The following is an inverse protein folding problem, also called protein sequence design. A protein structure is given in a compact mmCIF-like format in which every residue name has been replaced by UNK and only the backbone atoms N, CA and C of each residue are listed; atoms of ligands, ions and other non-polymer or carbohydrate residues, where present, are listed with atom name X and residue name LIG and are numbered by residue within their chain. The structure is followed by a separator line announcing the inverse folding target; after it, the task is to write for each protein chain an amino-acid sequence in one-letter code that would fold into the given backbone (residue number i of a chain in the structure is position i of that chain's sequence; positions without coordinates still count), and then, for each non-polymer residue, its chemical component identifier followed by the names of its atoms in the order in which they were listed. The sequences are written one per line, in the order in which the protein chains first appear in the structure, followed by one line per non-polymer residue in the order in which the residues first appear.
data_IF_175159174678
#
_entry.id   IF_175159174678
#
_cell.length_a   1.000
_cell.length_b   1.000
_cell.length_c   1.000
_cell.angle_alpha   90.00
_cell.angle_beta   90.00
_cell.angle_gamma   90.00
#
_symmetry.space_group_name_H-M   'P 1'
#
loop_
_entity.id
_entity.type
_entity.pdbx_description
1 polymer ?
#
# COMPACT_ATOMS: atom_id res chain seq x y z
N UNK A 1 17.10 -7.22 0.22
CA UNK A 1 15.48 -7.41 0.37
C UNK A 1 14.81 -7.01 -0.60
N UNK A 2 14.94 -6.93 -2.05
CA UNK A 2 14.91 -5.96 -3.17
C UNK A 2 13.36 -6.37 -3.76
N UNK A 3 12.69 -7.81 -3.56
CA UNK A 3 11.55 -7.81 -3.85
C UNK A 3 10.20 -7.21 -3.24
N UNK A 4 10.33 -6.71 -1.67
CA UNK A 4 9.23 -6.44 -0.89
C UNK A 4 9.46 -4.61 -1.42
N UNK A 5 10.41 -4.11 -2.08
CA UNK A 5 11.05 -2.83 -2.16
C UNK A 5 10.22 -2.59 -3.68
N UNK A 6 10.38 -3.27 -4.44
CA UNK A 6 9.57 -3.40 -5.78
C UNK A 6 7.89 -3.58 -5.59
N UNK A 7 7.52 -4.56 -4.47
CA UNK A 7 6.22 -4.59 -4.48
C UNK A 7 5.74 -3.50 -3.77
N UNK A 8 6.38 -2.50 -2.82
CA UNK A 8 6.08 -1.41 -2.22
C UNK A 8 5.81 -0.17 -3.29
N UNK A 9 7.12 -0.14 -4.21
CA UNK A 9 7.13 1.04 -5.59
C UNK A 9 5.72 0.73 -6.44
N UNK A 10 5.05 -0.93 -6.66
CA UNK A 10 4.60 -0.87 -7.63
C UNK A 10 3.16 -0.72 -7.05
N UNK A 11 2.46 -0.27 -5.34
CA UNK A 11 1.65 -0.40 -4.85
C UNK A 11 1.55 0.76 -4.91
N UNK A 12 2.37 1.97 -4.49
CA UNK A 12 2.40 3.50 -4.44
C UNK A 12 1.75 3.63 -5.96
N UNK A 13 2.70 3.11 -6.81
CA UNK A 13 2.61 4.01 -8.49
C UNK A 13 0.99 3.26 -8.78
N UNK A 14 0.25 2.39 -8.51
CA UNK A 14 -1.17 2.15 -8.69
C UNK A 14 -2.07 2.91 -7.71
N UNK A 15 -1.91 3.30 -6.82
CA UNK A 15 -2.42 3.87 -5.89
C UNK A 15 -2.35 5.62 -6.40
N UNK A 16 -1.22 6.08 -6.77
CA UNK A 16 -1.09 7.13 -7.26
C UNK A 16 -1.72 7.50 -8.79
N UNK A 17 -1.76 6.33 -9.38
CA UNK A 17 -2.57 6.51 -11.01
C UNK A 17 -4.58 6.23 -10.60
N UNK A 18 -4.70 5.55 -9.59
CA UNK A 18 -5.79 5.73 -9.39
C UNK A 18 -6.13 6.72 -7.88
N UNK A 19 -5.51 8.01 -8.19
CA UNK A 19 -6.28 9.07 -7.36
C UNK A 19 -6.27 8.86 -6.32
N UNK A 20 -5.72 8.02 -5.43
CA UNK A 20 -6.22 6.81 -4.00
C UNK A 20 -5.44 7.95 -3.06
N UNK A 21 -5.59 9.60 -2.54
CA UNK A 21 -5.26 9.82 -2.08
C UNK A 21 -5.36 10.03 -0.33
N UNK A 22 -6.37 8.91 -0.13
CA UNK A 22 -6.85 8.64 1.51
C UNK A 22 -6.04 7.33 2.06
N UNK A 23 -6.03 7.38 3.44
CA UNK A 23 -6.47 6.10 4.00
C UNK A 23 -7.05 5.28 3.96
N UNK A 24 -6.81 3.87 3.05
CA UNK A 24 -6.92 2.19 2.76
C UNK A 24 -6.78 0.78 3.56
N UNK A 25 -7.95 0.81 3.69
CA UNK A 25 -7.43 -0.75 4.08
C UNK A 25 -6.56 -1.68 3.04
N UNK A 26 -6.03 -2.75 3.87
CA UNK A 26 -5.38 -3.81 2.60
C UNK A 26 -5.85 -4.48 1.83
N UNK A 27 -7.37 -4.33 2.39
CA UNK A 27 -8.31 -4.93 1.71
C UNK A 27 -8.60 -4.03 0.15
N UNK A 28 -8.87 -3.08 0.47
CA UNK A 28 -9.59 -2.03 -0.76
C UNK A 28 -8.02 -1.30 -1.38
N UNK A 29 -6.79 -1.52 -0.98
CA UNK A 29 -5.91 -1.62 -1.52
C UNK A 29 -5.74 -2.14 -2.84
N UNK A 30 -5.47 -3.53 -2.34
CA UNK A 30 -5.96 -5.48 -3.37
C UNK A 30 -6.82 -4.99 -4.36
N UNK A 31 -8.05 -4.34 -3.81
CA UNK A 31 -9.76 -3.86 -4.94
C UNK A 31 -8.66 -3.30 -6.07
N UNK A 32 -8.16 -2.18 -5.82
CA UNK A 32 -7.34 -0.68 -6.42
C UNK A 32 -6.71 -2.17 -7.30
N UNK A 33 -5.53 -2.38 -7.22
CA UNK A 33 -4.42 -3.15 -7.77
C UNK A 33 -5.05 -4.29 -8.75
N UNK A 34 -6.02 -4.98 -8.49
CA UNK A 34 -7.06 -5.92 -9.43
C UNK A 34 -7.56 -5.19 -10.39
N UNK A 35 -8.21 -3.73 -9.91
CA UNK A 35 -9.01 -3.14 -11.20
C UNK A 35 -7.67 -2.85 -11.87
N UNK A 36 -6.43 -2.27 -11.97
CA UNK A 36 -5.53 -2.09 -12.34
C UNK A 36 -4.83 -3.07 -13.31
N UNK A 37 -5.10 -4.03 -12.84
CA UNK A 37 -4.43 -5.77 -14.13
C UNK A 37 -3.23 -5.88 -13.06
N UNK A 38 -2.84 -5.59 -11.61
CA UNK A 38 -1.71 -5.62 -11.08
C UNK A 38 -2.23 -7.24 -9.98
N UNK A 39 -1.66 -8.36 -10.25
CA UNK A 39 -1.91 -9.44 -9.51
C UNK A 39 -0.76 -9.79 -8.24
N UNK A 40 -1.62 -10.00 -7.18
CA UNK A 40 -1.29 -9.57 -5.52
C UNK A 40 -1.80 -10.71 -4.68
N UNK A 41 -0.90 -11.78 -4.23
CA UNK A 41 -1.42 -12.84 -3.78
C UNK A 41 -2.69 -12.87 -2.79
N UNK A 42 -2.76 -11.64 -1.73
CA UNK A 42 -3.68 -11.34 -0.86
C UNK A 42 -3.19 -10.21 -0.24
N UNK A 43 -4.64 -9.26 0.56
CA UNK A 43 -4.86 -8.18 1.50
C UNK A 43 -3.75 -8.63 2.55
N UNK A 44 -3.30 -9.60 2.94
CA UNK A 44 -2.42 -9.58 3.83
C UNK A 44 -1.06 -9.67 3.18
N UNK A 45 -0.48 -9.99 2.56
CA UNK A 45 0.51 -10.20 1.52
C UNK A 45 0.61 -8.10 1.01
N UNK A 46 -0.04 -7.64 1.10
CA UNK A 46 -0.39 -5.87 1.23
C UNK A 46 0.32 -5.55 2.11
N UNK A 47 -0.79 -5.93 3.38
CA UNK A 47 -0.74 -5.54 4.81
C UNK A 47 0.84 -5.75 5.06
N UNK A 48 1.67 -6.80 4.78
CA UNK A 48 2.88 -7.12 5.07
C UNK A 48 4.01 -5.81 4.43
N UNK A 49 3.65 -5.60 3.52
CA UNK A 49 4.80 -4.76 2.41
C UNK A 49 4.53 -3.34 3.22
N UNK A 50 3.08 -3.22 3.42
CA UNK A 50 2.92 -1.46 4.01
C UNK A 50 3.36 -1.83 5.38
N UNK A 51 3.09 -2.56 6.06
CA UNK A 51 3.82 -2.83 7.35
C UNK A 51 5.33 -2.55 7.78
N UNK A 52 6.05 -3.07 6.81
CA UNK A 52 7.41 -3.37 6.75
C UNK A 52 7.61 -1.37 6.25
N UNK A 53 7.28 -1.29 5.27
CA UNK A 53 7.86 0.52 4.75
C UNK A 53 6.75 1.46 5.67
N UNK A 54 5.90 1.06 7.10
CA UNK A 54 5.45 1.84 7.62
C UNK A 54 6.89 2.26 9.07
N UNK A 55 7.85 1.24 9.17
CA UNK A 55 9.05 1.22 9.92
C UNK A 55 10.13 2.08 9.08
N UNK A 56 9.67 2.34 7.93
CA UNK A 56 11.08 3.37 7.36
C UNK A 56 10.27 4.60 7.42
N UNK A 57 8.87 4.70 7.92
CA UNK A 57 8.22 6.08 7.97
C UNK A 57 7.58 6.15 5.79
N UNK A 58 7.50 5.29 5.21
CA UNK A 58 7.35 5.51 4.00
C UNK A 58 5.47 5.82 3.56
N UNK A 59 5.27 4.81 4.84
CA UNK A 59 3.73 4.22 4.81
C UNK A 59 3.48 4.78 6.64
N UNK A 60 2.13 5.66 6.88
CA UNK A 60 1.50 5.36 8.43
C UNK A 60 0.57 4.42 8.44
N UNK A 61 0.62 3.74 9.28
CA UNK A 61 -0.56 3.01 9.96
C UNK A 61 -1.27 3.24 10.92
N UNK A 62 -2.89 3.78 10.86
CA UNK A 62 -3.90 3.80 11.46
C UNK A 62 -4.40 2.56 11.98
N UNK A 63 -4.37 2.89 13.11
CA UNK A 63 -4.53 1.62 14.00
C UNK A 63 -5.92 1.68 14.87
N UNK A 64 -7.21 1.99 13.52
CA UNK A 64 -8.34 1.73 13.20
C UNK A 64 -8.62 0.23 13.29
N UNK A 65 -10.16 -0.21 13.58
CA UNK A 65 -10.65 -0.98 13.11
C UNK A 65 -11.75 -1.26 11.88
N UNK A 66 -11.08 -1.71 10.78
CA UNK A 66 -10.43 -2.48 10.27
C UNK A 66 -8.67 -1.27 10.24
N UNK A 67 -7.78 -2.02 9.93
CA UNK A 67 -6.49 -1.43 10.24
C UNK A 67 -6.28 -0.08 8.45
N UNK A 68 -6.07 0.95 8.26
CA UNK A 68 -5.57 1.43 7.50
C UNK A 68 -4.19 2.17 7.55
N UNK A 69 -3.69 2.13 5.47
CA UNK A 69 -2.81 2.43 5.22
C UNK A 69 -2.97 4.20 4.58
N UNK A 70 -1.78 4.67 4.78
CA UNK A 70 -1.82 6.23 4.27
C UNK A 70 -0.04 6.42 3.70
N UNK A 71 0.19 6.76 2.49
CA UNK A 71 1.38 6.81 1.83
C UNK A 71 2.32 8.46 2.33
N UNK A 72 3.35 8.25 3.06
CA UNK A 72 3.97 9.15 3.32
C UNK A 72 3.94 9.91 1.53
N UNK A 73 3.04 11.39 1.28
CA UNK A 73 3.69 11.99 0.03
C UNK A 73 5.02 12.60 0.18
N UNK A 74 6.12 11.44 0.89
CA UNK A 74 7.34 12.17 0.65
C UNK A 74 7.91 12.79 -0.31
N UNK A 75 7.18 14.09 -1.06
CA UNK A 75 7.73 14.26 -2.24
C UNK A 75 8.84 15.25 -2.10
N UNK A 76 10.18 15.05 -2.25
CA UNK A 76 11.19 15.51 -2.36
C UNK A 76 12.10 15.28 -3.45
#
# INVERSE_FOLDING_TARGET
MRIREREFERIRSVLEEADADGPMTAREILQVLEDHGVEFDSAHRVATVLGRHAQSGDVEVIQDQPYRYQFSDRSN
#
